data_IF_647921198855
#
_entry.id   IF_647921198855
#
_cell.length_a   1.000
_cell.length_b   1.000
_cell.length_c   1.000
_cell.angle_alpha   90.00
_cell.angle_beta   90.00
_cell.angle_gamma   90.00
#
_symmetry.space_group_name_H-M   'P 1'
#
loop_
_entity.id
_entity.type
_entity.pdbx_description
1 polymer ?
#
# COMPACT_ATOMS: atom_id res chain seq x y z
N UNK A 1 17.94 -21.40 30.13
CA UNK A 1 17.87 -19.95 29.22
C UNK A 1 16.89 -18.76 29.92
N UNK A 2 17.60 -17.88 30.81
CA UNK A 2 17.14 -16.68 31.55
C UNK A 2 15.82 -16.30 30.29
N UNK A 3 14.46 -15.93 30.99
CA UNK A 3 13.54 -15.04 29.71
C UNK A 3 13.54 -13.64 29.67
N UNK A 4 14.94 -13.00 30.21
CA UNK A 4 15.21 -12.18 29.76
C UNK A 4 16.21 -11.63 28.79
N UNK A 5 16.79 -12.85 28.56
CA UNK A 5 18.01 -13.21 27.38
C UNK A 5 17.11 -13.37 26.47
N UNK A 6 16.13 -14.61 25.99
CA UNK A 6 15.02 -14.98 25.58
C UNK A 6 14.64 -13.74 24.71
N UNK A 7 14.15 -12.80 25.43
CA UNK A 7 13.06 -11.85 25.18
C UNK A 7 14.45 -10.71 24.41
N UNK A 8 15.46 -10.49 24.87
CA UNK A 8 16.15 -9.35 23.91
C UNK A 8 16.61 -9.94 23.00
N UNK A 9 17.14 -11.81 22.80
CA UNK A 9 17.29 -11.97 21.86
C UNK A 9 16.00 -11.99 20.30
N UNK A 10 14.70 -12.36 20.77
CA UNK A 10 13.59 -12.50 20.28
C UNK A 10 13.37 -10.74 19.45
N UNK A 11 13.67 -9.87 20.31
CA UNK A 11 13.47 -8.42 20.55
C UNK A 11 14.57 -8.25 18.99
N UNK A 12 15.44 -8.29 19.29
CA UNK A 12 16.84 -8.18 18.54
C UNK A 12 16.71 -8.57 16.81
N UNK A 13 16.32 -9.83 16.88
CA UNK A 13 15.93 -10.03 15.65
C UNK A 13 14.65 -9.76 14.87
N UNK A 14 13.33 -9.76 15.53
CA UNK A 14 12.26 -8.83 15.34
C UNK A 14 12.85 -7.43 14.56
N UNK A 15 13.34 -6.22 15.01
CA UNK A 15 13.66 -5.10 15.37
C UNK A 15 14.78 -4.74 13.62
N UNK A 16 15.56 -5.72 13.61
CA UNK A 16 16.44 -6.30 12.61
C UNK A 16 15.84 -6.72 11.62
N UNK A 17 14.77 -7.56 11.58
CA UNK A 17 13.76 -8.42 10.32
C UNK A 17 13.32 -6.50 9.61
N UNK A 18 12.45 -6.28 10.59
CA UNK A 18 11.78 -4.94 10.09
C UNK A 18 13.07 -4.05 9.71
N UNK A 19 13.99 -3.67 10.10
CA UNK A 19 14.99 -2.78 9.41
C UNK A 19 15.21 -2.97 8.19
N UNK A 20 15.65 -4.58 7.59
CA UNK A 20 15.39 -5.11 6.52
C UNK A 20 14.54 -5.06 5.50
N UNK A 21 13.28 -5.48 6.03
CA UNK A 21 11.80 -4.95 5.54
C UNK A 21 11.62 -3.60 5.01
N UNK A 22 11.89 -2.75 5.47
CA UNK A 22 12.07 -1.32 5.31
C UNK A 22 12.57 -0.81 4.81
N UNK A 23 14.02 -1.59 4.43
CA UNK A 23 15.13 -1.00 3.67
C UNK A 23 14.59 -1.57 2.07
N UNK A 24 14.07 -2.53 2.13
CA UNK A 24 13.82 -3.12 0.99
C UNK A 24 12.48 -2.61 0.53
N UNK A 25 11.60 -2.15 1.45
CA UNK A 25 10.81 -1.33 0.86
C UNK A 25 10.74 0.04 -0.02
N UNK A 26 11.78 0.69 0.93
CA UNK A 26 11.95 2.06 0.45
C UNK A 26 13.32 1.69 -0.89
N UNK A 27 13.97 0.57 -1.03
CA UNK A 27 14.87 0.57 -2.20
C UNK A 27 13.96 -0.30 -3.73
N UNK A 28 12.50 -0.78 -3.71
CA UNK A 28 11.50 -0.87 -4.62
C UNK A 28 12.11 -2.86 -4.87
N UNK A 29 12.92 -3.23 -3.40
CA UNK A 29 13.62 -4.53 -3.89
C UNK A 29 12.35 -5.59 -2.85
N UNK A 30 11.40 -5.05 -2.13
CA UNK A 30 10.77 -5.21 -1.21
C UNK A 30 9.58 -6.47 -2.49
N UNK A 31 9.53 -7.75 -2.47
CA UNK A 31 8.87 -8.12 -3.24
C UNK A 31 6.99 -8.71 -1.99
N UNK A 32 6.50 -8.21 -2.65
CA UNK A 32 4.99 -8.18 -1.95
C UNK A 32 4.27 -9.21 -1.89
N UNK A 33 4.69 -10.35 -3.02
CA UNK A 33 4.62 -11.47 -3.46
C UNK A 33 2.94 -11.39 -4.49
N UNK A 34 2.21 -11.55 -4.61
CA UNK A 34 0.57 -11.70 -5.50
C UNK A 34 -0.37 -10.60 -4.44
N UNK A 35 -0.56 -9.56 -4.96
CA UNK A 35 -1.30 -8.77 -4.71
C UNK A 35 -2.57 -8.75 -4.90
N UNK A 36 -4.02 -8.65 -4.64
CA UNK A 36 -5.14 -8.84 -5.19
C UNK A 36 -4.92 -6.87 -4.57
N UNK A 37 -5.46 -6.40 -6.75
CA UNK A 37 -6.00 -5.28 -6.58
C UNK A 37 -7.28 -4.51 -6.69
N UNK A 38 -8.41 -5.79 -6.68
CA UNK A 38 -9.69 -5.16 -6.51
C UNK A 38 -10.60 -5.52 -5.28
N UNK A 39 -9.65 -5.90 -4.48
CA UNK A 39 -9.91 -5.38 -2.98
C UNK A 39 -10.13 -4.45 -2.65
N UNK A 40 -9.24 -3.40 -2.73
CA UNK A 40 -9.41 -1.83 -2.51
C UNK A 40 -9.62 -1.11 -2.39
N UNK A 41 -9.64 -0.31 -1.97
CA UNK A 41 -10.96 1.51 -2.08
C UNK A 41 -9.51 1.87 -2.72
N UNK A 42 -9.38 2.16 -4.14
CA UNK A 42 -8.61 2.81 -5.05
C UNK A 42 -9.12 2.87 -6.65
N UNK A 43 -8.78 3.45 -7.25
CA UNK A 43 -8.58 3.47 -8.75
C UNK A 43 -7.60 2.40 -9.48
N UNK A 44 -7.81 1.34 -9.70
CA UNK A 44 -6.98 0.85 -10.68
C UNK A 44 -6.88 1.06 -11.93
N UNK A 45 -5.66 2.01 -13.00
CA UNK A 45 -5.90 1.57 -13.95
C UNK A 45 -4.67 1.09 -14.77
N UNK A 46 -4.88 -0.01 -15.96
CA UNK A 46 -3.44 -0.42 -16.50
C UNK A 46 -3.15 0.79 -17.26
N UNK A 47 -1.30 0.83 -17.36
CA UNK A 47 -1.19 2.05 -17.69
C UNK A 47 -0.33 1.48 -19.13
N UNK A 48 0.56 0.00 -18.97
CA UNK A 48 1.28 -0.71 -19.78
C UNK A 48 1.02 -1.87 -19.73
N UNK A 49 0.61 -2.29 -20.59
CA UNK A 49 0.74 -4.17 -21.80
C UNK A 49 2.73 -4.47 -22.00
N UNK A 50 2.88 -5.22 -22.02
CA UNK A 50 3.83 -6.19 -22.51
C UNK A 50 3.77 -7.52 -23.15
N UNK A 51 4.03 -7.86 -24.19
CA UNK A 51 3.99 -9.60 -24.61
C UNK A 51 5.20 -10.05 -24.61
N UNK A 52 5.36 -11.64 -24.18
CA UNK A 52 6.45 -11.92 -24.47
C UNK A 52 6.47 -13.15 -24.81
N UNK A 53 6.97 -13.59 -26.21
CA UNK A 53 6.45 -14.83 -26.84
C UNK A 53 7.51 -15.58 -26.93
N UNK A 54 7.53 -17.24 -26.21
CA UNK A 54 8.80 -17.94 -26.15
C UNK A 54 8.60 -18.97 -26.94
N UNK A 55 9.51 -19.69 -27.48
CA UNK A 55 9.40 -20.96 -27.96
C UNK A 55 9.67 -22.25 -27.51
N UNK A 56 9.11 -23.29 -26.48
CA UNK A 56 9.41 -24.25 -26.03
C UNK A 56 9.30 -25.59 -26.90
N UNK A 57 9.66 -26.89 -26.41
CA UNK A 57 9.80 -27.80 -26.78
C UNK A 57 8.03 -28.38 -27.35
N UNK A 58 7.18 -27.73 -26.46
CA UNK A 58 5.79 -27.90 -26.91
C UNK A 58 4.91 -27.06 -27.81
N UNK A 59 5.56 -25.38 -28.41
CA UNK A 59 4.55 -24.45 -28.92
C UNK A 59 5.45 -23.35 -28.86
N UNK A 60 4.74 -22.27 -28.59
CA UNK A 60 5.10 -21.05 -28.33
C UNK A 60 4.29 -20.76 -26.68
N UNK A 61 4.84 -20.19 -25.76
CA UNK A 61 4.32 -19.84 -24.27
C UNK A 61 4.19 -18.14 -24.71
N UNK A 62 3.21 -17.28 -24.06
CA UNK A 62 3.16 -16.49 -23.89
C UNK A 62 2.74 -15.54 -22.27
N UNK A 63 3.75 -14.63 -22.27
CA UNK A 63 3.99 -14.28 -21.11
C UNK A 63 3.19 -12.99 -20.95
N UNK A 64 2.71 -11.79 -20.31
CA UNK A 64 1.87 -10.32 -20.40
C UNK A 64 3.14 -10.58 -19.26
N UNK A 65 3.21 -8.61 -19.25
CA UNK A 65 3.71 -8.23 -18.09
C UNK A 65 2.81 -6.87 -18.26
N UNK A 66 1.38 -6.94 -16.78
CA UNK A 66 0.75 -5.92 -17.19
C UNK A 66 1.37 -4.35 -16.35
N UNK A 67 1.63 -3.30 -16.72
CA UNK A 67 2.00 -2.20 -15.67
C UNK A 67 0.81 -1.04 -15.22
N UNK A 68 0.34 -1.16 -13.97
CA UNK A 68 -0.68 -0.33 -13.19
C UNK A 68 -0.54 0.22 -12.65
N UNK A 69 -1.11 1.73 -12.94
CA UNK A 69 -1.20 2.87 -11.85
C UNK A 69 -2.29 2.85 -10.60
N UNK A 70 -2.56 2.65 -9.67
CA UNK A 70 -3.15 2.70 -8.11
C UNK A 70 -3.54 3.75 -7.28
N UNK A 71 -4.52 4.28 -7.75
CA UNK A 71 -4.64 5.66 -7.10
C UNK A 71 -5.32 5.18 -5.78
N UNK A 72 -4.85 5.59 -4.70
CA UNK A 72 -5.81 5.24 -3.30
C UNK A 72 -6.24 7.35 -3.03
N UNK A 73 -7.22 6.74 -2.71
CA UNK A 73 -7.97 7.58 -2.33
C UNK A 73 -9.53 8.02 -3.31
N UNK A 74 -10.46 9.42 -2.95
CA UNK A 74 -11.45 9.91 -3.85
C UNK A 74 -10.72 10.82 -4.77
N UNK A 75 -11.61 10.56 -6.02
CA UNK A 75 -11.48 11.33 -6.89
C UNK A 75 -11.94 13.45 -6.39
N UNK A 76 -11.54 14.10 -7.22
CA UNK A 76 -11.80 15.70 -6.99
C UNK A 76 -13.04 15.62 -7.20
N UNK A 77 -13.84 15.52 -7.86
CA UNK A 77 -15.52 15.35 -7.93
C UNK A 77 -15.95 15.02 -6.29
N UNK A 78 -15.58 13.87 -5.86
CA UNK A 78 -16.31 12.72 -4.77
C UNK A 78 -15.85 14.12 -3.48
N UNK A 79 -14.51 14.63 -3.82
CA UNK A 79 -14.17 14.87 -2.78
C UNK A 79 -14.86 16.81 -2.32
N UNK A 80 -15.15 17.18 -3.34
CA UNK A 80 -16.57 18.05 -3.57
C UNK A 80 -17.70 17.83 -3.24
N UNK A 81 -18.39 16.71 -3.30
CA UNK A 81 -19.42 16.27 -2.83
C UNK A 81 -19.12 15.42 -1.24
N UNK A 82 -18.02 15.32 -0.59
CA UNK A 82 -17.91 15.26 0.25
C UNK A 82 -17.70 16.24 1.52
N UNK A 83 -17.40 17.43 0.45
CA UNK A 83 -17.12 18.73 1.17
C UNK A 83 -18.77 19.53 1.22
N UNK A 84 -19.05 19.28 0.29
CA UNK A 84 -20.39 20.20 0.24
C UNK A 84 -21.86 19.30 1.27
N UNK A 85 -21.48 18.43 1.95
CA UNK A 85 -22.31 17.45 2.82
C UNK A 85 -21.97 18.22 4.61
N UNK A 86 -20.40 18.55 4.65
CA UNK A 86 -19.63 18.27 5.70
C UNK A 86 -21.40 19.20 6.61
N UNK A 87 -21.47 19.40 7.90
CA UNK A 87 -22.24 19.92 8.69
C UNK A 87 -20.93 20.67 9.61
N UNK A 88 -20.03 20.08 9.99
CA UNK A 88 -19.36 20.29 11.06
C UNK A 88 -17.89 20.63 11.06
N UNK A 89 -17.60 21.75 11.73
CA UNK A 89 -16.22 21.79 11.86
C UNK A 89 -15.16 21.00 11.98
N UNK A 90 -15.29 20.10 12.70
CA UNK A 90 -14.58 18.72 13.12
C UNK A 90 -14.92 17.73 12.24
N UNK A 91 -15.51 17.96 11.57
CA UNK A 91 -15.60 16.66 10.08
C UNK A 91 -14.63 17.57 8.87
N UNK A 92 -14.67 16.54 7.75
CA UNK A 92 -14.12 16.48 6.45
C UNK A 92 -12.48 16.23 6.55
N UNK A 93 -11.85 17.65 5.67
CA UNK A 93 -10.28 17.66 5.39
C UNK A 93 -9.28 18.72 5.99
N UNK A 94 -7.96 17.46 6.36
CA UNK A 94 -7.16 17.89 7.23
C UNK A 94 -6.12 17.86 6.53
N UNK A 95 -4.75 19.19 6.95
CA UNK A 95 -3.84 19.67 6.35
C UNK A 95 -2.84 18.64 7.10
N UNK A 96 -2.32 17.50 6.28
CA UNK A 96 -0.92 16.99 7.31
C UNK A 96 0.37 17.85 7.13
N UNK A 97 0.48 17.58 8.43
CA UNK A 97 2.37 18.37 8.92
C UNK A 97 3.16 17.14 8.79
N UNK A 98 2.83 16.04 8.09
CA UNK A 98 4.32 15.23 7.87
C UNK A 98 4.87 15.32 6.23
N UNK A 99 6.15 15.92 6.68
CA UNK A 99 6.86 15.54 5.02
C UNK A 99 6.72 14.30 4.11
N UNK A 100 5.69 14.26 3.56
CA UNK A 100 5.47 13.29 2.95
C UNK A 100 6.57 12.85 1.87
N UNK A 101 7.69 12.09 1.81
CA UNK A 101 8.19 11.82 0.74
C UNK A 101 7.47 10.88 -0.35
N UNK A 102 7.85 11.41 -1.76
CA UNK A 102 7.15 11.17 -2.27
C UNK A 102 7.50 9.03 -2.95
N UNK A 103 6.83 8.92 -2.25
CA UNK A 103 6.77 7.27 -2.66
C UNK A 103 5.54 7.03 -3.69
N UNK A 104 5.86 6.69 -4.76
CA UNK A 104 4.97 6.33 -5.53
C UNK A 104 3.26 5.50 -4.93
N UNK A 105 3.24 5.37 -3.79
CA UNK A 105 1.98 4.87 -3.11
C UNK A 105 1.89 5.78 -1.17
N UNK A 106 1.04 6.58 -1.91
CA UNK A 106 0.56 6.85 -0.32
C UNK A 106 -0.73 6.27 0.31
N UNK A 107 -0.41 6.08 0.97
CA UNK A 107 -1.84 5.15 2.16
C UNK A 107 -2.18 6.06 2.61
N UNK A 108 -3.64 6.69 2.25
CA UNK A 108 -4.82 7.69 3.24
C UNK A 108 -4.97 6.84 3.86
N UNK A 109 -4.71 7.17 5.46
CA UNK A 109 -5.01 6.48 6.45
C UNK A 109 -6.24 7.22 6.73
N UNK A 110 -7.49 6.45 6.29
CA UNK A 110 -8.54 6.72 7.39
C UNK A 110 -8.45 6.67 8.50
N UNK A 111 -8.71 7.60 9.53
CA UNK A 111 -8.85 6.80 11.44
C UNK A 111 -10.43 6.42 10.85
N UNK A 112 -10.63 5.47 11.15
CA UNK A 112 -11.82 4.97 11.57
C UNK A 112 -11.98 5.19 13.08
N UNK A 113 -12.96 5.31 13.70
CA UNK A 113 -12.91 5.56 15.14
C UNK A 113 -13.41 4.02 15.70
N UNK A 114 -12.48 3.27 16.55
CA UNK A 114 -12.34 2.12 16.80
C UNK A 114 -13.73 2.06 18.18
N UNK A 115 -14.68 1.29 17.77
CA UNK A 115 -16.07 1.05 18.70
C UNK A 115 -16.72 1.70 19.52
N UNK A 116 -18.35 0.93 18.42
CA UNK A 116 -19.73 1.36 19.29
C UNK A 116 -19.69 0.99 20.90
N UNK A 117 -19.94 2.04 21.83
CA UNK A 117 -21.14 2.37 22.91
C UNK A 117 -20.84 0.97 24.01
N UNK A 118 -20.34 1.07 24.94
CA UNK A 118 -21.23 1.23 26.02
C UNK A 118 -21.63 2.32 26.82
#
# INVERSE_FOLDING_TARGET
MPVDLQNRLFKYFTDTLSAIVTQAKKTGRYDMGILDLGSQEGSVRRTKLRVYLHKHATGTGRTELHTVNVERGCSWTEAQRKWADLESPTEGFYVSHQESTPLTESVLGSISPLFPVR
#
